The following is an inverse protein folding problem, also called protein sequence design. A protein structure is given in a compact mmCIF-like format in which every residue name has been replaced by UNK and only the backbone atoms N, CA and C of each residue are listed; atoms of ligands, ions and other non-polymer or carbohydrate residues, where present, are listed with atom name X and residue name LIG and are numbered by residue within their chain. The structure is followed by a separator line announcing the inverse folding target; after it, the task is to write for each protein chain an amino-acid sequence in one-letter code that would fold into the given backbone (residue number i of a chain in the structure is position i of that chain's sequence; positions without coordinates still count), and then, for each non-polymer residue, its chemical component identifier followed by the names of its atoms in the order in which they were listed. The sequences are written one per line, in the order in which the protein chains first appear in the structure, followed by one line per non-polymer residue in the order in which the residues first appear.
data_IF_642933221677
#
_entry.id   IF_642933221677
#
_cell.length_a   1.000
_cell.length_b   1.000
_cell.length_c   1.000
_cell.angle_alpha   90.00
_cell.angle_beta   90.00
_cell.angle_gamma   90.00
#
_symmetry.space_group_name_H-M   'P 1'
#
loop_
_entity.id
_entity.type
_entity.pdbx_description
1 polymer ?
#
# COMPACT_ATOMS: atom_id res chain seq x y z
N UNK A 1 34.66 28.64 9.82
CA UNK A 1 34.37 27.20 9.26
C UNK A 1 35.24 26.66 10.48
N UNK A 2 35.23 26.18 11.31
CA UNK A 2 35.86 25.20 12.40
C UNK A 2 36.27 24.18 11.52
N UNK A 3 37.40 23.94 11.30
CA UNK A 3 38.85 22.93 10.75
C UNK A 3 38.10 21.73 11.98
N UNK A 4 36.82 20.68 11.82
CA UNK A 4 36.83 19.64 12.53
C UNK A 4 38.12 18.55 11.84
N UNK A 5 38.90 18.06 12.71
CA UNK A 5 40.13 17.52 13.05
C UNK A 5 39.67 15.71 12.71
N UNK A 6 40.25 15.38 11.82
CA UNK A 6 40.46 13.63 11.38
C UNK A 6 39.66 12.93 12.31
N UNK A 7 40.10 12.85 13.38
CA UNK A 7 39.77 12.26 14.48
C UNK A 7 38.22 12.89 14.93
N UNK A 8 37.53 13.54 14.70
CA UNK A 8 36.35 14.32 15.50
C UNK A 8 35.43 13.95 14.01
N UNK A 9 35.65 13.91 13.38
CA UNK A 9 35.61 13.40 12.29
C UNK A 9 34.64 11.97 11.96
N UNK A 10 35.54 11.28 12.30
CA UNK A 10 35.75 9.89 12.42
C UNK A 10 34.39 9.48 13.58
N UNK A 11 35.01 10.20 14.97
CA UNK A 11 33.91 10.14 15.97
C UNK A 11 32.67 10.22 15.31
N UNK A 12 32.47 11.52 14.90
CA UNK A 12 31.05 11.97 14.40
C UNK A 12 30.41 11.09 13.15
N UNK A 13 31.17 10.09 12.59
CA UNK A 13 30.76 9.84 11.60
C UNK A 13 30.33 8.55 12.14
N UNK A 14 30.92 7.95 13.16
CA UNK A 14 30.14 6.33 14.34
C UNK A 14 29.55 6.73 14.94
N UNK A 15 29.05 8.12 15.60
CA UNK A 15 28.11 8.33 16.23
C UNK A 15 26.26 8.39 14.98
N UNK A 16 26.69 9.04 13.94
CA UNK A 16 25.49 9.01 13.05
C UNK A 16 25.03 7.40 12.68
N UNK A 17 26.37 6.60 12.22
CA UNK A 17 26.04 5.06 12.08
C UNK A 17 25.45 4.41 12.86
N UNK A 18 25.76 4.94 14.45
CA UNK A 18 24.69 4.12 15.71
C UNK A 18 23.64 4.85 15.45
N UNK A 19 23.64 5.78 15.26
CA UNK A 19 21.98 6.42 15.06
C UNK A 19 21.14 6.15 14.00
N UNK A 20 22.21 5.99 12.97
CA UNK A 20 21.46 5.30 11.39
C UNK A 20 20.81 3.99 11.87
N UNK A 21 21.26 3.12 12.46
CA UNK A 21 21.63 1.89 12.89
C UNK A 21 20.01 1.59 13.77
N UNK A 22 19.98 3.19 14.99
CA UNK A 22 18.78 2.40 15.75
C UNK A 22 17.82 3.20 14.63
N UNK A 23 17.55 3.62 14.41
CA UNK A 23 16.46 4.56 13.09
C UNK A 23 15.94 3.68 12.25
N UNK A 24 17.02 2.81 11.71
CA UNK A 24 16.71 1.55 10.99
C UNK A 24 16.14 0.31 11.73
N UNK A 25 16.14 0.31 13.37
CA UNK A 25 15.90 -0.79 14.07
C UNK A 25 14.04 -0.07 14.15
N UNK A 26 13.57 0.89 15.02
CA UNK A 26 12.26 1.62 14.97
C UNK A 26 11.67 1.38 13.52
N UNK A 27 12.72 1.65 12.45
CA UNK A 27 11.37 1.29 11.23
C UNK A 27 11.40 -0.29 11.08
N UNK A 28 12.23 -0.74 11.39
CA UNK A 28 11.96 -2.69 11.32
C UNK A 28 10.81 -2.84 12.73
N UNK A 29 10.79 -2.30 13.47
CA UNK A 29 9.97 -2.67 14.71
C UNK A 29 8.04 -2.01 14.49
N UNK A 30 8.17 -0.72 13.49
CA UNK A 30 6.90 -0.14 13.00
C UNK A 30 6.48 -1.39 11.99
N UNK A 31 7.80 -1.46 11.10
CA UNK A 31 6.84 -2.36 10.06
C UNK A 31 6.24 -3.81 10.55
N UNK A 32 6.76 -4.14 11.37
CA UNK A 32 6.73 -5.49 11.90
C UNK A 32 5.31 -5.41 12.65
N UNK A 33 5.02 -4.16 13.66
CA UNK A 33 3.56 -3.88 14.32
C UNK A 33 2.43 -3.81 13.18
N UNK A 34 2.84 -3.01 12.63
CA UNK A 34 1.82 -2.72 10.98
C UNK A 34 1.83 -4.04 10.40
N UNK A 35 2.43 -4.75 10.59
CA UNK A 35 2.35 -6.34 9.58
C UNK A 35 1.52 -6.86 10.57
N UNK A 36 1.94 -7.06 12.29
CA UNK A 36 0.85 -7.68 13.03
C UNK A 36 -0.18 -7.56 13.25
N UNK A 37 -0.63 -6.27 13.21
CA UNK A 37 -1.98 -5.14 13.47
C UNK A 37 -2.79 -5.94 11.94
N UNK A 38 -1.99 -6.10 10.71
CA UNK A 38 -3.00 -6.50 9.47
C UNK A 38 -3.15 -7.78 9.49
N UNK A 39 -2.13 -8.99 10.12
CA UNK A 39 -2.39 -10.17 10.64
C UNK A 39 -3.51 -10.67 11.68
N UNK A 40 -3.41 -9.79 12.21
CA UNK A 40 -4.72 -10.29 13.65
C UNK A 40 -5.95 -9.29 12.88
N UNK A 41 -6.40 -8.52 11.57
CA UNK A 41 -7.57 -8.63 10.83
C UNK A 41 -8.12 -9.64 10.63
N UNK A 42 -9.34 -9.75 10.53
CA UNK A 42 -10.11 -10.45 9.93
C UNK A 42 -9.53 -10.43 8.26
N UNK A 43 -9.19 -11.47 7.39
CA UNK A 43 -9.44 -11.34 6.05
C UNK A 43 -10.16 -10.31 5.28
N UNK A 44 -11.46 -10.40 5.60
CA UNK A 44 -12.36 -9.13 5.26
C UNK A 44 -12.08 -7.86 5.52
N UNK A 45 -11.26 -7.78 6.86
CA UNK A 45 -10.88 -6.33 7.60
C UNK A 45 -10.01 -6.05 6.38
N UNK A 46 -8.83 -6.67 6.52
CA UNK A 46 -7.71 -6.11 5.54
C UNK A 46 -7.78 -6.02 4.27
N UNK A 47 -8.85 -6.52 3.59
CA UNK A 47 -9.12 -6.28 2.01
C UNK A 47 -10.46 -5.23 2.08
N UNK A 48 -11.06 -4.35 2.64
CA UNK A 48 -12.35 -3.28 2.96
C UNK A 48 -10.87 -2.17 2.98
N UNK A 49 -9.89 -2.60 3.92
CA UNK A 49 -8.83 -1.21 4.05
C UNK A 49 -8.35 -1.11 2.65
N UNK A 50 -7.89 -2.05 2.73
CA UNK A 50 -6.97 -1.67 0.94
C UNK A 50 -8.10 -0.92 -0.06
N UNK A 51 -9.51 -1.93 -0.12
CA UNK A 51 -10.19 -0.95 -1.04
C UNK A 51 -10.44 0.03 -1.08
N UNK A 52 -10.60 0.44 0.29
CA UNK A 52 -11.13 2.04 0.96
C UNK A 52 -9.68 2.59 0.18
N UNK A 53 -8.46 2.19 0.61
CA UNK A 53 -6.84 2.80 0.09
C UNK A 53 -7.48 3.55 -1.47
N UNK A 54 -7.58 2.15 -2.34
CA UNK A 54 -6.94 2.59 -3.42
C UNK A 54 -8.50 3.11 -3.77
N UNK A 55 -9.60 3.44 -3.29
CA UNK A 55 -10.09 4.98 -3.49
C UNK A 55 -9.83 6.06 -3.27
N UNK A 56 -9.51 6.13 -2.10
CA UNK A 56 -8.52 7.69 -2.18
C UNK A 56 -7.54 7.74 -2.70
N UNK A 57 -6.25 6.94 -3.20
CA UNK A 57 -4.83 7.12 -3.73
C UNK A 57 -5.45 6.79 -5.12
N UNK A 58 -6.02 6.62 -5.57
CA UNK A 58 -6.46 6.47 -7.37
C UNK A 58 -7.74 7.95 -7.58
N UNK A 59 -8.13 8.42 -6.59
CA UNK A 59 -8.42 9.87 -6.68
C UNK A 59 -10.06 9.18 -7.43
N UNK A 60 -10.73 7.95 -7.36
CA UNK A 60 -11.90 7.73 -7.95
C UNK A 60 -13.11 8.66 -7.28
N UNK A 61 -13.04 9.16 -5.81
CA UNK A 61 -14.35 10.33 -5.54
C UNK A 61 -14.66 11.51 -6.73
N UNK A 62 -13.72 11.73 -7.25
CA UNK A 62 -14.02 12.65 -8.63
C UNK A 62 -15.16 12.18 -9.98
N UNK A 63 -14.75 10.62 -9.82
CA UNK A 63 -16.07 10.06 -10.48
C UNK A 63 -17.10 9.28 -10.51
N UNK A 64 -16.60 8.63 -9.46
CA UNK A 64 -17.54 7.86 -8.74
C UNK A 64 -17.95 7.72 -7.37
N UNK A 65 -18.52 7.99 -6.27
CA UNK A 65 -19.07 7.44 -5.16
C UNK A 65 -18.14 5.98 -4.41
N UNK A 66 -17.85 6.52 -3.22
CA UNK A 66 -17.59 4.97 -2.85
C UNK A 66 -18.39 3.84 -2.70
N UNK A 67 -19.87 3.77 -2.62
CA UNK A 67 -21.08 2.67 -2.31
C UNK A 67 -20.52 2.54 -3.95
N UNK A 68 -20.81 2.59 -5.11
CA UNK A 68 -20.50 2.49 -6.49
C UNK A 68 -19.42 1.50 -6.16
N UNK A 69 -18.49 2.28 -6.03
CA UNK A 69 -17.14 1.45 -6.23
C UNK A 69 -16.98 0.30 -5.30
N UNK A 70 -17.59 0.38 -4.22
CA UNK A 70 -17.72 -1.04 -3.77
C UNK A 70 -18.18 -2.46 -4.38
N UNK A 71 -19.71 -1.53 -4.92
CA UNK A 71 -20.53 -2.44 -5.49
C UNK A 71 -19.77 -2.81 -7.08
N UNK A 72 -18.78 -2.16 -7.14
CA UNK A 72 -18.14 -2.50 -8.83
C UNK A 72 -16.67 -3.69 -8.21
N UNK A 73 -16.33 -3.56 -7.06
CA UNK A 73 -15.47 -4.34 -6.47
C UNK A 73 -15.96 -5.78 -5.80
N UNK A 74 -17.44 -5.82 -5.47
CA UNK A 74 -18.13 -6.73 -5.57
C UNK A 74 -18.44 -7.71 -6.58
N UNK A 75 -18.50 -7.10 -7.56
CA UNK A 75 -18.82 -7.72 -8.40
C UNK A 75 -17.51 -8.63 -9.36
N UNK A 76 -16.45 -7.86 -9.14
CA UNK A 76 -15.08 -8.17 -9.71
C UNK A 76 -14.38 -9.16 -9.08
N UNK A 77 -14.87 -9.22 -7.64
CA UNK A 77 -14.69 -10.74 -6.93
C UNK A 77 -15.53 -11.49 -7.02
N UNK A 78 -16.64 -11.37 -7.64
CA UNK A 78 -17.59 -12.43 -7.97
C UNK A 78 -17.16 -13.30 -9.50
N UNK A 79 -16.57 -11.98 -10.44
CA UNK A 79 -16.53 -12.17 -12.09
C UNK A 79 -15.16 -12.89 -11.79
N UNK A 80 -14.24 -12.82 -10.57
CA UNK A 80 -12.68 -13.33 -10.63
C UNK A 80 -12.95 -14.78 -10.56
N UNK A 81 -13.54 -15.14 -9.73
CA UNK A 81 -13.97 -16.76 -9.66
C UNK A 81 -13.91 -17.75 -11.01
N UNK A 82 -14.73 -16.91 -11.81
CA UNK A 82 -14.67 -17.25 -13.00
C UNK A 82 -13.37 -17.27 -14.25
N UNK A 83 -13.62 -15.76 -14.40
CA UNK A 83 -12.09 -15.30 -14.86
C UNK A 83 -11.84 -13.80 -14.87
N UNK A 84 -10.41 -13.94 -14.01
CA UNK A 84 -9.99 -12.42 -13.77
C UNK A 84 -9.33 -12.07 -14.97
N UNK A 85 -9.32 -11.97 -15.95
CA UNK A 85 -9.13 -10.85 -17.32
C UNK A 85 -10.66 -10.36 -17.24
N UNK A 86 -11.54 -11.37 -17.17
CA UNK A 86 -12.72 -10.57 -17.80
C UNK A 86 -13.42 -9.14 -16.36
N UNK A 87 -12.90 -9.83 -14.98
CA UNK A 87 -13.25 -8.74 -14.19
C UNK A 87 -12.12 -7.78 -14.33
N UNK A 88 -10.51 -7.68 -14.85
CA UNK A 88 -10.11 -6.78 -14.44
C UNK A 88 -10.56 -5.98 -15.76
N UNK A 89 -11.34 -6.08 -16.87
CA UNK A 89 -11.82 -4.99 -18.13
C UNK A 89 -13.40 -5.06 -17.72
N UNK A 90 -13.71 -5.16 -16.62
CA UNK A 90 -14.96 -5.00 -16.05
C UNK A 90 -14.20 -3.69 -14.90
N UNK A 91 -13.55 -3.56 -14.45
CA UNK A 91 -12.74 -2.91 -13.86
C UNK A 91 -12.38 -1.67 -13.86
N UNK A 92 -11.71 -1.94 -15.57
CA UNK A 92 -11.21 -0.83 -16.46
C UNK A 92 -12.12 0.07 -17.01
N UNK A 93 -13.20 -0.56 -18.00
CA UNK A 93 -14.40 -0.15 -17.73
C UNK A 93 -15.26 0.75 -16.76
N UNK A 94 -15.49 0.84 -15.89
CA UNK A 94 -16.26 1.24 -15.04
C UNK A 94 -15.39 2.78 -13.76
N UNK A 95 -13.65 2.00 -13.85
CA UNK A 95 -13.13 3.23 -12.89
C UNK A 95 -12.52 3.86 -13.69
N UNK A 96 -11.98 3.99 -15.29
CA UNK A 96 -11.43 4.16 -15.85
C UNK A 96 -10.11 4.61 -16.15
N UNK A 97 -9.48 3.01 -15.22
CA UNK A 97 -7.84 2.75 -14.62
C UNK A 97 -7.05 2.28 -15.96
N UNK A 98 -6.21 2.47 -15.98
CA UNK A 98 -5.33 1.69 -16.93
C UNK A 98 -5.84 -0.06 -16.72
N UNK A 99 -5.51 -0.84 -18.05
CA UNK A 99 -6.05 -2.02 -17.71
C UNK A 99 -4.79 -2.55 -16.63
N UNK A 100 -3.49 -2.24 -17.13
CA UNK A 100 -2.60 -3.03 -16.32
C UNK A 100 -2.59 -2.88 -14.70
N UNK A 101 -3.28 -1.51 -14.01
CA UNK A 101 -3.73 -1.12 -12.91
C UNK A 101 -4.52 -2.17 -12.41
N UNK A 102 -6.30 -1.99 -13.22
CA UNK A 102 -7.01 -2.83 -12.97
C UNK A 102 -7.04 -4.54 -12.82
N UNK A 103 -5.48 -5.24 -13.89
CA UNK A 103 -5.34 -7.01 -13.91
C UNK A 103 -4.78 -6.92 -12.03
N UNK A 104 -3.72 -5.80 -11.94
CA UNK A 104 -3.22 -5.90 -10.34
C UNK A 104 -4.07 -6.04 -9.49
N UNK A 105 -4.59 -4.75 -9.05
CA UNK A 105 -5.64 -4.68 -8.24
C UNK A 105 -6.67 -5.74 -8.21
N UNK A 106 -7.46 -6.51 -9.24
CA UNK A 106 -8.45 -7.75 -9.33
C UNK A 106 -7.28 -8.80 -8.80
N UNK A 107 -6.54 -8.77 -9.22
CA UNK A 107 -5.37 -10.13 -8.59
C UNK A 107 -5.12 -10.22 -6.91
N UNK A 108 -5.18 -8.82 -6.28
CA UNK A 108 -5.26 -8.79 -4.81
C UNK A 108 -6.46 -8.61 -4.19
N UNK A 109 -7.67 -8.72 -4.93
CA UNK A 109 -8.97 -8.42 -4.63
C UNK A 109 -9.32 -10.64 -4.29
#
# INVERSE_FOLDING_TARGET
MERMNREERRARIAALEEELKQLRAEERADKAAAAVMTAQLPPETASMQYVERLWIDLKLGARMSRENFLQVIAACREMKKANTRRAASHLHERTGLALYQAIAIVQSL
#
